data_IF_908761921269
#
_entry.id   IF_908761921269
#
_cell.length_a   1.000
_cell.length_b   1.000
_cell.length_c   1.000
_cell.angle_alpha   90.00
_cell.angle_beta   90.00
_cell.angle_gamma   90.00
#
_symmetry.space_group_name_H-M   'P 1'
#
loop_
_entity.id
_entity.type
_entity.pdbx_description
1 polymer ?
#
# COMPACT_ATOMS: atom_id res chain seq x y z
N UNK A 1 54.97 -52.39 10.13
CA UNK A 1 54.74 -52.05 11.41
C UNK A 1 53.31 -50.64 10.69
N UNK A 2 52.48 -50.44 11.52
CA UNK A 2 51.77 -49.28 10.80
C UNK A 2 51.03 -48.75 9.86
N UNK A 3 50.12 -48.87 9.07
CA UNK A 3 49.32 -48.49 7.88
C UNK A 3 49.20 -46.64 8.69
N UNK A 4 48.97 -46.32 7.71
CA UNK A 4 47.57 -45.17 7.69
C UNK A 4 47.26 -44.61 6.27
N UNK A 5 46.77 -44.79 5.52
CA UNK A 5 45.82 -44.34 4.28
C UNK A 5 45.19 -43.08 4.43
N UNK A 6 45.19 -41.95 3.20
CA UNK A 6 43.88 -41.68 3.46
C UNK A 6 44.01 -40.65 1.92
N UNK A 7 43.18 -40.99 1.14
CA UNK A 7 43.30 -39.65 -0.95
C UNK A 7 42.63 -38.31 0.01
N UNK A 8 42.87 -37.41 -0.99
CA UNK A 8 42.12 -36.61 -1.82
C UNK A 8 42.86 -36.35 -3.18
N UNK A 9 42.81 -36.52 -4.49
CA UNK A 9 41.47 -35.97 -5.42
C UNK A 9 41.54 -34.59 -5.72
N UNK A 10 41.73 -34.76 -7.13
CA UNK A 10 41.49 -33.37 -8.02
C UNK A 10 40.45 -32.99 -7.87
N UNK A 11 40.26 -31.66 -7.77
CA UNK A 11 39.05 -30.59 -8.07
C UNK A 11 39.41 -29.99 -8.82
N UNK A 12 38.52 -29.99 -9.97
CA UNK A 12 39.03 -28.83 -10.90
C UNK A 12 37.97 -27.80 -10.92
N UNK A 13 38.46 -26.60 -11.27
CA UNK A 13 38.06 -25.13 -11.28
C UNK A 13 36.64 -25.18 -11.95
N UNK A 14 35.37 -25.43 -11.54
CA UNK A 14 34.38 -24.95 -12.06
C UNK A 14 34.33 -23.62 -11.99
N UNK A 15 33.45 -23.08 -12.90
CA UNK A 15 32.75 -21.40 -13.01
C UNK A 15 32.00 -21.55 -12.19
N UNK A 16 32.12 -20.58 -10.77
CA UNK A 16 30.41 -20.32 -10.41
C UNK A 16 29.54 -19.66 -11.33
N UNK A 17 28.54 -20.41 -11.81
CA UNK A 17 27.24 -19.69 -12.66
C UNK A 17 26.94 -18.65 -11.37
N UNK A 18 26.99 -17.72 -11.65
CA UNK A 18 25.72 -16.62 -10.97
C UNK A 18 24.23 -17.16 -10.84
N UNK A 19 23.89 -17.47 -10.50
CA UNK A 19 22.46 -17.94 -10.54
C UNK A 19 21.32 -16.69 -10.56
N UNK A 20 21.50 -15.39 -11.23
CA UNK A 20 20.39 -14.80 -11.33
C UNK A 20 19.12 -14.71 -12.10
N UNK A 21 18.64 -15.69 -11.21
CA UNK A 21 16.90 -15.92 -11.90
C UNK A 21 15.87 -16.11 -10.31
N UNK A 22 15.42 -14.99 -10.16
CA UNK A 22 14.54 -14.91 -8.96
C UNK A 22 13.19 -15.36 -9.27
N UNK A 23 12.78 -16.74 -8.45
CA UNK A 23 12.05 -17.39 -8.42
C UNK A 23 10.46 -17.02 -8.74
N UNK A 24 10.41 -17.51 -10.03
CA UNK A 24 8.70 -16.74 -10.67
C UNK A 24 7.81 -18.13 -10.08
N UNK A 25 6.93 -16.76 -9.00
CA UNK A 25 5.58 -17.61 -8.33
C UNK A 25 4.37 -17.51 -9.55
N UNK A 26 4.20 -18.80 -9.34
CA UNK A 26 2.33 -18.70 -9.53
C UNK A 26 1.44 -18.90 -8.92
N UNK A 27 0.95 -17.61 -8.92
CA UNK A 27 -0.32 -17.43 -8.09
C UNK A 27 -1.68 -17.14 -8.91
N UNK A 28 -3.09 -17.47 -8.26
CA UNK A 28 -4.03 -17.31 -8.16
C UNK A 28 -4.73 -16.06 -7.48
N UNK A 29 -5.69 -15.26 -8.74
CA UNK A 29 -6.37 -13.95 -8.27
C UNK A 29 -6.51 -14.17 -6.80
N UNK A 30 -6.96 -14.74 -6.19
CA UNK A 30 -7.60 -15.14 -4.86
C UNK A 30 -6.63 -15.06 -3.93
N UNK A 31 -5.22 -15.53 -4.25
CA UNK A 31 -3.95 -15.23 -3.44
C UNK A 31 -3.60 -13.81 -3.37
N UNK A 32 -4.08 -13.27 -4.58
CA UNK A 32 -3.35 -12.21 -4.76
C UNK A 32 -4.25 -11.12 -4.23
N UNK A 33 -5.90 -11.33 -4.18
CA UNK A 33 -6.53 -10.43 -3.62
C UNK A 33 -6.48 -10.61 -1.72
N UNK A 34 -5.66 -11.93 -1.15
CA UNK A 34 -6.02 -11.69 0.44
C UNK A 34 -4.45 -11.35 0.35
N UNK A 35 -3.57 -11.56 0.19
CA UNK A 35 -2.28 -11.02 0.48
C UNK A 35 -2.41 -9.36 0.25
N UNK A 36 -2.77 -8.63 -0.88
CA UNK A 36 -3.34 -7.33 -0.58
C UNK A 36 -4.21 -6.74 0.44
N UNK A 37 -5.10 -7.76 0.91
CA UNK A 37 -6.07 -7.21 1.86
C UNK A 37 -5.04 -7.31 2.77
N UNK A 38 -4.45 -8.42 3.62
CA UNK A 38 -3.52 -8.69 4.59
C UNK A 38 -2.46 -7.29 4.76
N UNK A 39 -2.03 -7.26 3.18
CA UNK A 39 -0.72 -6.25 3.61
C UNK A 39 -1.65 -5.02 3.81
N UNK A 40 -2.92 -4.69 3.22
CA UNK A 40 -3.53 -3.46 3.83
C UNK A 40 -4.18 -3.50 5.23
N UNK A 41 -4.31 -4.37 5.79
CA UNK A 41 -4.16 -4.79 6.92
C UNK A 41 -3.18 -4.43 8.17
N UNK A 42 -2.12 -4.59 7.86
CA UNK A 42 -0.57 -4.59 8.53
C UNK A 42 -0.33 -2.93 7.97
N UNK A 43 -1.53 -1.97 7.33
CA UNK A 43 -1.08 -0.51 7.30
C UNK A 43 -1.62 -0.17 7.97
N UNK A 44 -3.39 -0.34 8.77
CA UNK A 44 -4.18 -0.35 9.60
C UNK A 44 -5.18 0.57 8.55
N UNK A 45 -5.53 -0.41 7.25
CA UNK A 45 -6.27 0.31 6.70
C UNK A 45 -7.67 0.09 6.71
N UNK A 46 -8.12 -0.66 7.52
CA UNK A 46 -9.32 -1.26 7.95
C UNK A 46 -9.90 -0.20 9.35
N UNK A 47 -9.37 0.04 9.81
CA UNK A 47 -9.52 1.38 10.89
C UNK A 47 -9.96 3.14 10.27
N UNK A 48 -9.09 3.13 8.94
CA UNK A 48 -9.50 4.20 8.44
C UNK A 48 -10.44 4.29 6.88
N UNK A 49 -11.01 2.72 6.72
CA UNK A 49 -11.81 2.63 5.52
C UNK A 49 -13.39 3.00 6.84
N UNK A 50 -13.35 1.95 7.86
CA UNK A 50 -14.54 2.63 8.92
C UNK A 50 -15.25 3.63 8.96
N UNK A 51 -13.98 4.85 9.61
CA UNK A 51 -14.14 6.43 9.58
C UNK A 51 -15.05 6.81 8.53
N UNK A 52 -14.01 6.30 7.22
CA UNK A 52 -14.95 6.54 5.46
C UNK A 52 -16.72 6.19 5.58
N UNK A 53 -16.70 4.75 5.64
CA UNK A 53 -17.77 4.46 5.81
C UNK A 53 -19.04 5.07 6.42
N UNK A 54 -18.88 5.02 7.49
CA UNK A 54 -19.66 5.49 8.28
C UNK A 54 -19.78 7.02 8.13
N UNK A 55 -18.98 8.41 7.66
CA UNK A 55 -19.04 9.16 7.50
C UNK A 55 -19.35 9.66 5.87
N UNK A 56 -19.92 8.61 5.13
CA UNK A 56 -20.39 8.92 4.08
C UNK A 56 -19.15 9.10 2.67
N UNK A 57 -17.79 8.96 2.92
CA UNK A 57 -16.95 9.21 1.94
C UNK A 57 -16.12 7.68 1.79
N UNK A 58 -16.55 7.04 1.62
CA UNK A 58 -16.26 5.66 0.66
C UNK A 58 -15.87 5.71 -0.29
N UNK A 59 -14.67 5.66 -1.29
CA UNK A 59 -13.54 5.60 -2.31
C UNK A 59 -14.66 4.40 -3.70
N UNK A 60 -15.26 3.71 -2.71
CA UNK A 60 -16.09 2.48 -3.79
C UNK A 60 -17.39 3.34 -4.19
N UNK A 61 -17.45 4.47 -3.71
CA UNK A 61 -19.17 5.43 -4.06
C UNK A 61 -18.93 4.72 -5.31
N UNK A 62 -20.71 4.38 -5.48
CA UNK A 62 -21.22 4.04 -6.90
C UNK A 62 -20.91 2.57 -7.32
N UNK A 63 -19.95 1.98 -6.27
CA UNK A 63 -19.66 0.41 -6.97
C UNK A 63 -21.05 -0.48 -6.22
N UNK A 64 -21.51 -1.56 -7.30
CA UNK A 64 -22.33 -2.36 -6.63
C UNK A 64 -22.20 -3.24 -6.06
N UNK A 65 -21.46 -3.49 -5.27
CA UNK A 65 -20.45 -4.06 -4.14
C UNK A 65 -19.99 -3.28 -3.03
N UNK A 66 -20.65 -2.30 -2.85
CA UNK A 66 -20.50 -1.45 -1.56
C UNK A 66 -21.82 -1.88 -0.96
N UNK A 67 -22.29 -2.14 0.26
CA UNK A 67 -23.35 -2.02 1.05
C UNK A 67 -23.02 -0.73 2.28
N UNK A 68 -23.66 0.56 2.47
CA UNK A 68 -23.58 1.51 3.14
C UNK A 68 -23.48 0.71 4.22
N UNK A 69 -22.45 1.65 5.34
CA UNK A 69 -22.55 1.75 6.48
C UNK A 69 -21.94 0.35 6.72
N UNK A 70 -21.47 -0.92 5.95
CA UNK A 70 -20.80 -2.28 6.00
C UNK A 70 -19.53 -2.19 5.25
N UNK A 71 -19.49 -1.55 4.22
CA UNK A 71 -18.59 -1.34 2.87
C UNK A 71 -18.27 -2.31 1.71
N UNK A 72 -17.00 -2.72 1.17
CA UNK A 72 -17.10 -3.32 -0.11
C UNK A 72 -17.40 -4.82 0.67
N UNK A 73 -18.38 -5.87 -0.80
CA UNK A 73 -18.91 -7.18 0.28
C UNK A 73 -18.07 -8.02 -1.14
N UNK A 74 -16.63 -7.53 -2.20
CA UNK A 74 -16.71 -8.45 -3.24
C UNK A 74 -15.07 -7.54 -3.70
N UNK A 75 -14.40 -7.54 -3.05
CA UNK A 75 -12.61 -6.46 -3.86
C UNK A 75 -12.45 -7.74 -5.41
N UNK A 76 -12.05 -6.95 -5.78
CA UNK A 76 -11.41 -7.92 -7.19
C UNK A 76 -9.63 -6.96 -6.93
N UNK A 77 -8.63 -7.64 -8.04
CA UNK A 77 -7.35 -7.24 -8.38
C UNK A 77 -7.57 -6.01 -8.03
N UNK A 78 -7.97 -5.18 -9.08
CA UNK A 78 -8.10 -3.72 -9.49
C UNK A 78 -8.42 -2.72 -8.04
N UNK A 79 -9.86 -3.17 -7.46
CA UNK A 79 -9.81 -2.64 -6.22
C UNK A 79 -8.82 -2.85 -5.22
N UNK A 80 -8.13 -3.73 -4.38
CA UNK A 80 -7.44 -3.99 -3.95
C UNK A 80 -5.74 -3.18 -4.90
N UNK A 81 -5.44 -3.56 -5.78
CA UNK A 81 -3.85 -2.46 -6.04
C UNK A 81 -4.39 -1.13 -5.72
N UNK A 82 -5.41 -0.30 -5.88
CA UNK A 82 -5.87 1.06 -6.01
C UNK A 82 -6.16 1.33 -5.00
N UNK A 83 -4.76 2.35 -4.72
CA UNK A 83 -4.65 3.04 -2.87
C UNK A 83 -5.96 4.61 -2.81
N UNK A 84 -6.80 4.73 -2.52
CA UNK A 84 -7.48 5.92 -2.33
C UNK A 84 -6.33 7.18 -1.85
N UNK A 85 -6.88 8.35 -1.50
CA UNK A 85 -5.97 9.41 -0.98
C UNK A 85 -5.57 9.51 0.38
N UNK A 86 -6.33 8.64 1.31
CA UNK A 86 -5.92 8.60 2.62
C UNK A 86 -4.85 7.07 2.65
N UNK A 87 -4.69 6.11 1.65
CA UNK A 87 -4.22 4.75 1.97
C UNK A 87 -2.66 5.29 0.99
N UNK A 88 -2.82 6.02 0.13
CA UNK A 88 -1.81 6.66 -0.85
C UNK A 88 -0.95 7.42 0.67
N UNK A 89 -1.38 8.63 0.74
CA UNK A 89 -0.75 9.34 2.44
C UNK A 89 0.07 8.17 3.56
N UNK A 90 -0.71 7.08 4.29
CA UNK A 90 0.09 6.22 4.89
C UNK A 90 1.49 6.05 4.05
N UNK A 91 1.10 5.00 3.07
CA UNK A 91 1.90 4.67 2.00
C UNK A 91 3.10 5.54 1.83
N UNK A 92 3.08 6.98 1.38
CA UNK A 92 3.76 7.72 1.54
C UNK A 92 4.79 8.11 2.57
N UNK A 93 3.97 8.68 3.21
CA UNK A 93 4.74 8.99 4.71
C UNK A 93 5.75 7.76 5.20
N UNK A 94 5.23 5.99 4.88
CA UNK A 94 5.99 5.00 5.51
C UNK A 94 6.79 4.67 4.61
N UNK A 95 7.50 5.30 3.33
CA UNK A 95 8.21 4.88 2.26
C UNK A 95 7.51 3.30 0.99
N UNK A 96 6.47 3.06 1.59
CA UNK A 96 5.89 2.02 0.96
C UNK A 96 5.57 1.93 -0.20
N UNK A 97 5.09 3.11 -1.27
CA UNK A 97 4.42 3.90 -1.77
C UNK A 97 4.75 3.10 -3.24
N UNK A 98 6.16 3.61 -3.64
CA UNK A 98 6.96 2.33 -4.87
C UNK A 98 6.81 1.32 -4.84
N UNK A 99 7.42 0.39 -3.30
CA UNK A 99 7.21 -0.96 -3.97
C UNK A 99 6.05 -1.50 -3.55
N UNK A 100 5.01 -1.12 -2.97
CA UNK A 100 3.50 -1.31 -3.81
C UNK A 100 2.88 -1.40 -5.06
N UNK A 101 3.38 -0.12 -5.54
CA UNK A 101 3.09 0.14 -7.16
C UNK A 101 3.81 -0.72 -7.84
N UNK A 102 5.18 -0.95 -7.96
CA UNK A 102 5.85 -2.24 -8.38
C UNK A 102 5.69 -3.23 -8.29
N UNK A 103 4.98 -3.57 -7.45
CA UNK A 103 4.44 -4.81 -6.91
C UNK A 103 3.04 -5.26 -8.16
N UNK A 104 2.07 -4.47 -8.12
CA UNK A 104 0.96 -4.25 -8.69
C UNK A 104 1.29 -4.29 -9.96
N UNK A 105 2.43 -3.41 -10.44
CA UNK A 105 2.20 -3.41 -11.65
C UNK A 105 2.61 -4.95 -12.40
N UNK A 106 3.45 -5.89 -12.18
CA UNK A 106 3.43 -7.13 -12.14
C UNK A 106 2.77 -7.57 -12.65
N UNK A 107 1.20 -7.23 -12.28
CA UNK A 107 -0.19 -7.87 -12.16
C UNK A 107 -0.98 -7.56 -13.42
N UNK A 108 -1.23 -8.33 -14.73
CA UNK A 108 -2.05 -7.62 -15.74
C UNK A 108 -3.34 -7.56 -15.82
N UNK A 109 -4.33 -7.02 -16.62
CA UNK A 109 -5.35 -6.81 -16.83
C UNK A 109 -6.40 -5.88 -15.65
N UNK A 110 -5.25 -5.32 -14.67
CA UNK A 110 -6.20 -4.16 -14.05
C UNK A 110 -6.32 -3.43 -14.44
N UNK A 111 -7.25 -2.04 -14.56
CA UNK A 111 -7.97 -1.20 -15.07
C UNK A 111 -8.56 -0.31 -13.59
N UNK A 112 -8.55 0.76 -13.92
CA UNK A 112 -9.66 1.83 -13.55
C UNK A 112 -11.02 0.80 -12.87
N UNK A 113 -11.05 0.64 -11.73
CA UNK A 113 -12.10 0.11 -11.16
C UNK A 113 -12.48 -1.63 -12.10
N UNK A 114 -11.70 -1.83 -13.13
CA UNK A 114 -12.05 -3.23 -14.06
C UNK A 114 -11.32 -4.21 -13.93
N UNK A 115 -11.48 -5.52 -13.68
CA UNK A 115 -10.32 -6.40 -13.25
C UNK A 115 -11.02 -7.45 -14.42
N UNK A 116 -10.06 -7.83 -15.46
CA UNK A 116 -9.54 -8.40 -16.62
C UNK A 116 -8.54 -9.50 -16.19
N UNK A 117 -7.74 -9.23 -15.16
CA UNK A 117 -6.78 -10.26 -14.52
C UNK A 117 -7.04 -11.59 -15.15
N UNK A 118 -6.03 -12.57 -15.96
CA UNK A 118 -5.99 -13.68 -15.99
C UNK A 118 -6.18 -14.92 -14.43
N UNK A 119 -6.75 -15.75 -14.56
CA UNK A 119 -7.05 -16.73 -13.02
C UNK A 119 -6.10 -17.27 -12.73
N UNK A 120 -5.00 -17.37 -13.50
CA UNK A 120 -3.13 -17.07 -12.56
C UNK A 120 -2.10 -16.73 -12.96
N UNK A 121 -1.47 -16.14 -12.50
CA UNK A 121 -0.57 -14.87 -12.92
C UNK A 121 0.79 -15.55 -12.20
N UNK A 122 1.85 -14.69 -12.86
CA UNK A 122 3.41 -15.01 -12.66
C UNK A 122 3.99 -13.81 -12.00
N UNK A 123 4.83 -14.05 -10.45
CA UNK A 123 4.90 -13.09 -9.95
C UNK A 123 6.32 -13.07 -9.35
N UNK A 124 7.44 -12.12 -9.75
CA UNK A 124 8.30 -12.51 -10.00
C UNK A 124 8.95 -12.05 -8.42
N UNK A 125 8.53 -11.25 -7.55
CA UNK A 125 8.47 -10.68 -6.26
C UNK A 125 7.21 -10.28 -5.77
N UNK A 126 7.34 -10.94 -3.91
CA UNK A 126 6.49 -10.66 -2.97
C UNK A 126 6.69 -9.45 -2.16
N UNK A 127 6.05 -8.62 -1.62
CA UNK A 127 6.28 -7.65 -0.82
C UNK A 127 6.28 -8.38 0.79
N UNK A 128 6.67 -8.08 1.65
CA UNK A 128 7.10 -8.57 2.66
C UNK A 128 5.51 -7.61 3.59
N UNK A 129 4.51 -8.24 4.16
CA UNK A 129 3.59 -7.58 4.92
C UNK A 129 4.09 -6.45 5.98
N UNK A 130 3.82 -5.18 6.13
CA UNK A 130 4.38 -4.25 7.18
C UNK A 130 3.47 -4.43 7.98
N UNK A 131 4.36 -3.86 9.19
CA UNK A 131 3.69 -3.65 10.84
C UNK A 131 3.61 -2.28 11.67
N UNK A 132 2.79 -1.78 10.68
CA UNK A 132 2.95 -0.16 10.82
C UNK A 132 1.14 0.30 10.89
N UNK A 133 0.91 -0.67 11.82
CA UNK A 133 -1.03 -0.85 11.89
C UNK A 133 -1.57 0.67 12.81
N UNK A 134 -0.52 1.46 14.08
CA UNK A 134 -0.57 1.91 14.69
C UNK A 134 -0.48 3.23 13.93
N UNK A 135 -0.01 3.02 12.98
CA UNK A 135 -0.15 4.59 12.32
C UNK A 135 -1.61 4.94 11.54
N UNK A 136 -2.13 3.83 11.12
CA UNK A 136 -3.34 3.26 10.49
C UNK A 136 -4.72 4.08 11.49
N UNK A 137 -3.91 3.27 12.31
CA UNK A 137 -4.58 3.69 13.62
C UNK A 137 -4.97 4.90 14.26
N UNK A 138 -3.88 5.50 14.50
CA UNK A 138 -3.94 7.26 14.60
C UNK A 138 -4.05 7.86 13.63
N UNK A 139 -3.93 7.79 12.36
CA UNK A 139 -4.72 8.58 11.24
C UNK A 139 -6.31 8.38 11.02
N UNK A 140 -6.99 7.17 11.21
CA UNK A 140 -7.89 7.18 11.54
C UNK A 140 -8.60 8.15 13.03
N UNK A 141 -7.68 8.49 14.02
CA UNK A 141 -8.30 8.86 15.12
C UNK A 141 -8.42 9.87 15.18
N UNK A 142 -7.59 10.45 14.48
CA UNK A 142 -7.57 12.30 13.94
C UNK A 142 -8.58 12.85 12.89
N UNK A 143 -8.63 11.64 11.63
CA UNK A 143 -9.75 11.41 10.99
C UNK A 143 -10.75 12.17 11.00
N UNK A 144 -11.80 11.04 12.30
CA UNK A 144 -13.05 11.21 13.02
C UNK A 144 -13.12 12.16 14.00
N UNK A 145 -12.09 12.58 14.68
CA UNK A 145 -12.08 13.79 15.30
C UNK A 145 -12.12 14.79 14.40
N UNK A 146 -11.46 15.28 13.19
CA UNK A 146 -11.30 16.16 12.36
C UNK A 146 -13.09 16.27 11.67
N UNK A 147 -13.52 15.78 11.52
CA UNK A 147 -14.96 15.35 10.42
C UNK A 147 -16.02 15.61 11.56
N UNK A 148 -15.91 15.11 13.22
CA UNK A 148 -16.73 15.51 13.77
C UNK A 148 -16.93 17.65 14.25
N UNK A 149 -15.39 17.70 14.41
CA UNK A 149 -15.36 19.51 14.08
C UNK A 149 -15.76 20.37 13.37
N UNK A 150 -15.33 19.56 11.59
CA UNK A 150 -15.80 20.79 10.75
C UNK A 150 -16.97 21.12 10.88
N UNK A 151 -18.17 20.16 10.98
CA UNK A 151 -19.66 20.43 10.84
C UNK A 151 -19.78 20.64 9.12
N UNK A 152 -19.00 20.18 8.33
CA UNK A 152 -19.10 19.82 6.45
C UNK A 152 -19.41 18.15 6.41
N UNK A 153 -20.55 18.38 5.77
CA UNK A 153 -21.04 16.77 5.33
C UNK A 153 -20.20 16.02 4.24
N UNK A 154 -19.23 16.85 3.33
CA UNK A 154 -18.52 16.54 2.81
C UNK A 154 -17.20 16.58 2.89
N UNK A 155 -16.50 17.21 4.36
CA UNK A 155 -15.23 17.27 4.17
C UNK A 155 -14.14 16.11 4.09
N UNK A 156 -14.76 14.91 4.33
CA UNK A 156 -14.04 13.51 4.00
C UNK A 156 -13.55 13.24 2.98
N UNK A 157 -14.62 13.49 1.93
CA UNK A 157 -14.87 13.62 0.19
C UNK A 157 -13.74 14.71 -0.04
N UNK A 158 -13.45 15.91 0.01
CA UNK A 158 -12.82 16.37 0.19
C UNK A 158 -11.17 16.41 0.48
N UNK A 159 -11.07 16.05 1.99
CA UNK A 159 -10.10 16.15 2.26
C UNK A 159 -9.21 14.65 1.46
N UNK A 160 -10.03 13.33 1.23
CA UNK A 160 -9.44 12.69 0.28
C UNK A 160 -8.89 13.02 -0.77
N UNK A 161 -9.88 13.69 -1.68
CA UNK A 161 -9.10 14.20 -3.04
C UNK A 161 -8.22 14.91 -3.26
N UNK A 162 -7.88 15.58 -1.90
CA UNK A 162 -7.20 17.40 -1.64
C UNK A 162 -5.57 15.95 -1.34
N UNK A 163 -5.70 14.88 -0.80
CA UNK A 163 -4.36 14.34 -0.90
C UNK A 163 -4.19 13.05 -1.99
N UNK A 164 -5.12 12.84 -2.48
CA UNK A 164 -5.13 12.27 -3.70
C UNK A 164 -4.16 13.34 -5.04
N UNK A 165 -4.84 14.37 -4.90
CA UNK A 165 -4.33 15.46 -6.28
C UNK A 165 -2.60 15.81 -5.50
N UNK A 166 -2.33 15.47 -4.28
CA UNK A 166 -0.78 15.89 -4.08
C UNK A 166 -0.09 14.83 -4.04
N UNK A 167 -0.45 13.82 -3.74
CA UNK A 167 0.45 12.47 -3.93
C UNK A 167 0.34 11.89 -5.46
N UNK A 168 -0.20 12.20 -5.97
CA UNK A 168 -0.32 12.14 -7.71
C UNK A 168 0.84 12.71 -8.35
N UNK A 169 0.88 14.42 -7.86
CA UNK A 169 1.69 14.93 -8.42
C UNK A 169 2.77 15.25 -7.83
N UNK A 170 2.93 14.61 -6.72
CA UNK A 170 4.61 14.25 -6.08
C UNK A 170 5.05 13.20 -6.87
N UNK A 171 4.47 12.64 -7.49
CA UNK A 171 5.25 11.05 -8.16
C UNK A 171 5.04 11.45 -9.54
N UNK A 172 4.40 12.76 -10.56
CA UNK A 172 4.63 12.92 -11.37
C UNK A 172 5.41 13.68 -11.86
N UNK A 173 5.72 14.91 -10.78
CA UNK A 173 6.46 16.41 -10.72
C UNK A 173 8.45 15.73 -10.47
N UNK A 174 8.96 16.53 -11.24
CA UNK A 174 10.32 16.65 -10.82
C UNK A 174 11.23 17.61 -10.71
N UNK A 175 11.02 18.60 -10.31
CA UNK A 175 11.28 19.92 -10.58
C UNK A 175 11.16 20.30 -8.82
N UNK A 176 12.57 20.45 -8.39
CA UNK A 176 12.24 20.71 -7.13
C UNK A 176 11.61 21.96 -6.13
N UNK A 177 11.57 23.01 -6.97
CA UNK A 177 10.57 24.15 -7.00
C UNK A 177 8.88 23.22 -6.65
N UNK A 178 8.76 22.52 -7.96
CA UNK A 178 7.51 22.08 -8.04
C UNK A 178 7.33 20.95 -6.53
N UNK A 179 8.21 20.42 -5.97
CA UNK A 179 8.14 19.59 -5.19
C UNK A 179 8.01 20.27 -4.36
N UNK A 180 8.73 21.26 -3.41
CA UNK A 180 8.89 21.86 -2.28
C UNK A 180 7.17 22.27 -2.31
N UNK A 181 6.79 22.84 -3.45
CA UNK A 181 4.99 23.39 -3.24
C UNK A 181 4.20 22.65 -2.56
N UNK A 182 4.24 21.17 -3.51
CA UNK A 182 3.31 20.03 -3.15
C UNK A 182 3.45 19.27 -1.71
N UNK A 183 4.86 19.55 -1.05
CA UNK A 183 5.67 18.84 0.29
C UNK A 183 4.96 20.01 1.11
N UNK A 184 5.04 21.23 1.10
CA UNK A 184 4.24 21.88 2.00
C UNK A 184 2.85 22.51 1.95
N UNK A 185 2.33 21.92 0.58
CA UNK A 185 0.75 22.25 0.51
C UNK A 185 0.10 20.60 1.15
N UNK A 186 1.15 19.58 1.08
CA UNK A 186 0.86 18.22 1.77
C UNK A 186 0.72 18.05 3.69
N UNK A 187 1.56 18.91 4.10
CA UNK A 187 2.31 19.18 5.22
C UNK A 187 1.24 19.89 5.89
N UNK A 188 0.84 21.32 5.15
CA UNK A 188 -0.58 21.77 5.57
C UNK A 188 -1.37 21.50 5.47
N UNK A 189 -2.19 20.40 4.71
CA UNK A 189 -3.08 19.86 4.48
C UNK A 189 -3.65 18.55 5.85
N UNK A 190 -2.14 17.96 6.04
CA UNK A 190 -1.72 16.74 6.92
C UNK A 190 -1.28 17.42 8.68
N UNK A 191 -1.27 18.95 8.67
CA UNK A 191 -0.93 19.70 10.24
C UNK A 191 -1.69 19.18 11.64
N UNK A 192 -2.87 19.14 11.23
CA UNK A 192 -3.83 18.67 12.32
C UNK A 192 -3.94 17.33 13.25
N UNK A 193 -3.02 16.48 12.14
CA UNK A 193 -3.17 14.95 12.33
C UNK A 193 -2.06 14.57 13.70
N UNK A 194 -2.56 15.57 14.79
CA UNK A 194 -1.55 15.15 15.86
C UNK A 194 -1.37 13.66 15.86
N UNK A 195 -2.62 12.71 16.43
CA UNK A 195 -2.09 11.70 17.02
C UNK A 195 -1.01 10.33 15.75
N UNK A 196 -1.51 10.97 14.51
CA UNK A 196 -0.44 10.39 13.39
C UNK A 196 0.66 10.93 13.16
N UNK A 197 1.12 11.95 13.36
CA UNK A 197 2.68 12.36 14.04
C UNK A 197 3.12 12.15 14.99
N UNK A 198 2.33 11.87 16.10
CA UNK A 198 3.06 11.84 17.61
C UNK A 198 3.16 10.18 16.99
N UNK A 199 2.18 9.53 16.52
CA UNK A 199 2.75 7.65 16.19
C UNK A 199 4.13 7.44 14.88
N UNK A 200 4.04 8.06 14.19
CA UNK A 200 5.43 8.33 13.43
C UNK A 200 6.19 8.79 13.66
N UNK A 201 6.59 9.92 14.61
CA UNK A 201 7.75 10.21 15.71
C UNK A 201 8.06 9.11 16.45
N UNK A 202 6.97 8.41 16.73
CA UNK A 202 7.61 7.11 18.37
C UNK A 202 7.96 5.84 16.91
N UNK A 203 7.65 5.57 16.34
CA UNK A 203 7.91 4.42 15.26
C UNK A 203 9.36 4.84 14.42
N UNK A 204 10.19 5.62 14.74
CA UNK A 204 11.48 6.48 14.09
C UNK A 204 11.16 6.05 12.73
N UNK A 205 9.58 6.22 12.09
CA UNK A 205 9.47 6.61 10.74
C UNK A 205 9.27 7.87 10.32
#
# INVERSE_FOLDING_TARGET
MGDKNVNDAREMFVPHKENTQGDQHLTTKEELIQFGLKYLEGIGSPSICQVCILHGGSCCTGCSHLKQGVGCQQRNISCTAWLCGFLKFIFHETGLLSEWDSFWEQIPGKDFRKDSTPPVVVINKWLETPSVQLLGEAFAKDLSKLIMESNQFDYVIRLHADLDFYLDRLNYYKSPEALVILETGLKDLTKDFHYFHSAKEKMNI
#
